data_IF_772776026076
#
_entry.id   IF_772776026076
#
_cell.length_a   1.000
_cell.length_b   1.000
_cell.length_c   1.000
_cell.angle_alpha   90.00
_cell.angle_beta   90.00
_cell.angle_gamma   90.00
#
_symmetry.space_group_name_H-M   'P 1'
#
loop_
_entity.id
_entity.type
_entity.pdbx_description
1 polymer ?
#
# COMPACT_ATOMS: atom_id res chain seq x y z
N UNK A 1 -24.60 19.62 -2.53
CA UNK A 1 -23.95 18.24 -1.93
C UNK A 1 -23.07 17.68 -3.34
N UNK A 2 -23.81 17.71 -4.66
CA UNK A 2 -23.03 16.77 -5.57
C UNK A 2 -22.44 17.61 -6.04
N UNK A 3 -22.07 19.08 -6.22
CA UNK A 3 -21.16 19.63 -6.43
C UNK A 3 -19.89 19.50 -6.22
N UNK A 4 -19.42 18.89 -5.22
CA UNK A 4 -18.19 18.46 -4.02
C UNK A 4 -17.58 16.79 -4.70
N UNK A 5 -18.51 16.56 -5.17
CA UNK A 5 -17.99 15.03 -5.70
C UNK A 5 -17.11 15.20 -6.93
N UNK A 6 -15.68 14.33 -7.24
CA UNK A 6 -14.34 14.65 -8.17
C UNK A 6 -14.76 13.32 -8.56
N UNK A 7 -14.94 13.09 -9.59
CA UNK A 7 -14.91 12.03 -10.77
C UNK A 7 -13.55 11.37 -10.74
N UNK A 8 -12.74 10.15 -11.09
CA UNK A 8 -11.42 9.67 -11.32
C UNK A 8 -11.72 9.20 -12.33
N UNK A 9 -11.26 9.02 -13.43
CA UNK A 9 -11.43 7.95 -14.46
C UNK A 9 -10.24 7.21 -14.33
N UNK A 10 -10.39 5.82 -14.50
CA UNK A 10 -9.60 4.74 -14.61
C UNK A 10 -8.24 5.22 -15.08
N UNK A 11 -8.07 5.56 -16.44
CA UNK A 11 -7.40 6.16 -17.78
C UNK A 11 -6.63 7.28 -16.28
N UNK A 12 -6.89 8.40 -15.66
CA UNK A 12 -6.21 9.52 -14.75
C UNK A 12 -5.77 8.76 -13.60
N UNK A 13 -6.10 7.42 -12.94
CA UNK A 13 -6.13 7.14 -11.81
C UNK A 13 -4.17 6.26 -12.22
N UNK A 14 -4.73 5.55 -13.30
CA UNK A 14 -3.57 4.53 -14.07
C UNK A 14 -2.12 5.57 -14.28
N UNK A 15 -2.39 6.81 -14.80
CA UNK A 15 -1.63 7.89 -15.13
C UNK A 15 -0.75 8.07 -13.95
N UNK A 16 -1.65 9.16 -12.98
CA UNK A 16 -0.77 9.32 -11.60
C UNK A 16 -0.34 8.33 -11.09
N UNK A 17 -0.76 7.35 -10.61
CA UNK A 17 0.27 6.04 -9.82
C UNK A 17 1.75 5.65 -11.05
N UNK A 18 1.53 5.68 -12.21
CA UNK A 18 2.59 4.97 -12.80
C UNK A 18 3.76 6.40 -12.63
N UNK A 19 3.56 7.31 -12.85
CA UNK A 19 4.29 8.78 -12.89
C UNK A 19 4.87 8.78 -11.33
N UNK A 20 3.84 8.46 -10.45
CA UNK A 20 4.79 8.32 -8.81
C UNK A 20 5.91 7.23 -8.78
N UNK A 21 4.97 5.89 -9.27
CA UNK A 21 6.03 4.94 -9.29
C UNK A 21 7.59 5.55 -10.34
N UNK A 22 7.53 5.88 -11.47
CA UNK A 22 8.77 6.56 -12.02
C UNK A 22 9.36 7.16 -11.41
N UNK A 23 9.13 8.62 -10.76
CA UNK A 23 9.73 9.01 -9.47
C UNK A 23 10.39 8.35 -8.80
N UNK A 24 9.97 7.33 -8.21
CA UNK A 24 10.90 6.82 -7.07
C UNK A 24 11.67 5.93 -7.68
N UNK A 25 11.30 5.29 -9.02
CA UNK A 25 12.09 4.35 -9.68
C UNK A 25 13.47 4.88 -10.89
N UNK A 26 14.17 5.94 -10.07
CA UNK A 26 14.76 7.05 -11.12
C UNK A 26 16.39 6.43 -10.96
N UNK A 27 17.35 5.50 -10.40
CA UNK A 27 18.16 5.20 -10.97
C UNK A 27 17.83 3.63 -11.80
N UNK A 28 18.53 3.46 -12.73
CA UNK A 28 18.87 1.99 -13.36
C UNK A 28 19.34 0.97 -12.40
N UNK A 29 19.98 1.21 -11.39
CA UNK A 29 20.53 -0.12 -10.12
C UNK A 29 19.83 -0.62 -9.69
N UNK A 30 18.78 0.30 -9.56
CA UNK A 30 17.43 -0.19 -8.77
C UNK A 30 16.64 -1.70 -9.13
N UNK A 31 16.92 -2.45 -7.82
CA UNK A 31 15.95 -3.36 -7.77
C UNK A 31 14.93 -3.78 -6.74
N UNK A 32 13.73 -3.90 -7.38
CA UNK A 32 12.34 -3.05 -6.74
C UNK A 32 11.38 -4.37 -6.60
N UNK A 33 11.09 -4.51 -5.38
CA UNK A 33 9.60 -5.12 -5.36
C UNK A 33 8.16 -4.94 -4.93
N UNK A 34 7.50 -5.02 -5.73
CA UNK A 34 6.09 -4.59 -6.18
C UNK A 34 5.11 -5.10 -5.45
N UNK A 35 4.19 -4.66 -4.69
CA UNK A 35 3.03 -4.93 -3.76
C UNK A 35 2.36 -4.06 -3.77
N UNK A 36 0.63 -4.42 -3.65
CA UNK A 36 -0.47 -4.11 -3.37
C UNK A 36 -1.09 -4.24 -2.68
N UNK A 37 -1.22 -3.16 -1.74
CA UNK A 37 -1.82 -3.50 -0.16
C UNK A 37 -3.04 -4.53 -0.22
N UNK A 38 -3.28 -5.14 0.75
CA UNK A 38 -4.35 -5.83 0.63
C UNK A 38 -4.87 -6.22 2.48
N UNK A 39 -6.03 -6.56 2.34
CA UNK A 39 -6.57 -6.96 4.15
C UNK A 39 -5.64 -8.38 4.64
N UNK A 40 -5.08 -8.27 6.05
CA UNK A 40 -4.19 -9.09 6.23
C UNK A 40 -4.52 -8.91 7.69
N UNK A 41 -4.28 -10.44 8.35
CA UNK A 41 -4.26 -10.49 9.80
C UNK A 41 -3.94 -9.69 10.68
N UNK A 42 -4.55 -9.57 11.94
CA UNK A 42 -3.00 -9.31 12.91
C UNK A 42 -2.12 -9.97 13.20
N UNK A 43 -1.05 -9.09 13.56
CA UNK A 43 0.53 -10.27 13.40
C UNK A 43 0.73 -11.59 12.45
N UNK A 44 -0.15 -11.64 11.03
CA UNK A 44 0.59 -12.13 9.98
C UNK A 44 2.09 -11.30 9.70
N UNK A 45 2.77 -12.40 8.90
CA UNK A 45 4.36 -11.77 8.20
C UNK A 45 4.24 -11.60 6.63
N UNK A 46 4.96 -11.31 5.96
CA UNK A 46 5.25 -11.55 4.67
C UNK A 46 5.29 -12.49 4.09
N UNK A 47 6.31 -12.92 4.96
CA UNK A 47 7.26 -14.10 5.03
C UNK A 47 7.17 -15.43 5.70
N UNK A 48 7.40 -16.09 5.45
CA UNK A 48 7.29 -17.81 6.53
C UNK A 48 9.09 -17.45 6.99
N UNK A 49 9.07 -18.19 8.48
CA UNK A 49 10.56 -18.15 8.87
C UNK A 49 10.50 -19.19 10.48
N UNK A 50 12.07 -19.74 10.00
CA UNK A 50 11.64 -20.83 11.23
C UNK A 50 11.75 -20.34 12.39
N UNK A 51 11.23 -20.22 13.65
CA UNK A 51 11.40 -20.13 14.69
C UNK A 51 12.54 -20.38 15.52
N UNK A 52 13.37 -21.25 14.98
CA UNK A 52 15.04 -21.72 15.36
C UNK A 52 15.84 -20.39 14.77
N UNK A 53 16.86 -20.46 15.94
CA UNK A 53 17.97 -19.00 14.97
C UNK A 53 18.63 -20.08 14.00
N UNK A 54 19.13 -19.55 13.06
CA UNK A 54 19.26 -17.73 12.51
C UNK A 54 17.41 -17.93 12.05
N UNK A 55 16.62 -17.08 12.39
CA UNK A 55 15.18 -16.41 12.03
C UNK A 55 15.43 -16.35 10.38
N UNK A 56 15.48 -17.30 9.94
CA UNK A 56 15.48 -16.61 8.41
C UNK A 56 14.18 -16.34 7.28
N UNK A 57 14.07 -15.69 6.89
CA UNK A 57 12.82 -15.87 5.94
C UNK A 57 12.52 -16.83 4.82
N UNK A 58 12.03 -17.42 4.91
CA UNK A 58 11.98 -18.17 3.40
C UNK A 58 10.09 -18.29 2.49
N UNK A 59 10.29 -18.61 1.49
CA UNK A 59 9.43 -18.97 0.92
C UNK A 59 8.64 -17.39 0.05
N UNK A 60 7.27 -17.81 -0.36
CA UNK A 60 6.88 -16.62 -0.97
C UNK A 60 6.02 -15.61 -0.18
N UNK A 61 6.33 -14.37 -0.49
CA UNK A 61 5.48 -13.54 -0.19
C UNK A 61 3.70 -13.43 0.21
N UNK A 62 3.30 -13.60 1.59
CA UNK A 62 1.96 -13.81 2.01
C UNK A 62 1.43 -14.93 1.13
N UNK A 63 1.80 -16.18 1.70
CA UNK A 63 1.41 -17.67 0.85
C UNK A 63 -0.15 -17.22 0.89
N UNK A 64 -0.47 -17.93 -0.22
CA UNK A 64 -2.27 -17.70 -0.86
C UNK A 64 -2.78 -18.55 0.67
N UNK A 65 -3.69 -17.49 1.45
CA UNK A 65 -4.62 -18.14 2.34
C UNK A 65 -5.32 -19.20 1.52
N UNK A 66 -5.34 -20.50 2.30
CA UNK A 66 -6.14 -21.51 1.79
C UNK A 66 -7.79 -21.17 1.80
N UNK A 67 -8.86 -20.26 1.53
CA UNK A 67 -9.94 -19.85 1.46
C UNK A 67 -10.57 -20.55 0.71
N UNK A 68 -11.07 -21.67 0.71
CA UNK A 68 -11.48 -23.06 0.20
C UNK A 68 -13.13 -22.05 0.07
N UNK A 69 -13.36 -20.82 -0.32
CA UNK A 69 -14.67 -20.44 -0.12
C UNK A 69 -14.57 -19.02 -1.13
N UNK A 70 -15.07 -19.65 -2.23
CA UNK A 70 -14.92 -18.48 -3.41
C UNK A 70 -14.23 -17.40 -4.64
N UNK A 71 -14.17 -18.30 -5.68
CA UNK A 71 -12.94 -16.57 -5.82
C UNK A 71 -14.31 -16.24 -6.74
N UNK A 72 -13.67 -15.03 -5.27
CA UNK A 72 -14.57 -13.78 -5.55
C UNK A 72 -13.34 -13.25 -6.80
N UNK A 73 -14.10 -12.73 -8.31
CA UNK A 73 -13.49 -11.99 -9.27
C UNK A 73 -13.20 -10.87 -7.95
N UNK A 74 -12.29 -10.08 -8.35
CA UNK A 74 -11.45 -8.67 -7.63
C UNK A 74 -11.86 -7.92 -8.42
N UNK A 75 -12.96 -7.35 -8.71
CA UNK A 75 -13.50 -6.38 -9.36
C UNK A 75 -13.60 -5.37 -8.74
N UNK A 76 -12.22 -4.16 -8.14
CA UNK A 76 -11.88 -3.10 -7.95
C UNK A 76 -10.26 -2.44 -8.30
N UNK A 77 -10.19 -1.69 -7.39
CA UNK A 77 -8.72 -0.53 -7.63
C UNK A 77 -7.90 -1.77 -7.08
N UNK A 78 -8.28 -2.80 -6.41
CA UNK A 78 -6.67 -3.99 -6.32
C UNK A 78 -6.32 -4.27 -7.85
N UNK A 79 -7.33 -4.94 -8.18
CA UNK A 79 -7.00 -5.33 -9.70
C UNK A 79 -6.48 -4.61 -10.88
N UNK A 80 -6.56 -3.11 -10.25
CA UNK A 80 -5.90 -2.15 -11.51
C UNK A 80 -4.63 -2.39 -10.87
N UNK A 81 -4.48 -2.03 -9.41
CA UNK A 81 -3.28 -1.53 -8.65
C UNK A 81 -2.54 -3.35 -9.31
N UNK A 82 -2.70 -4.30 -9.72
CA UNK A 82 -2.30 -5.77 -9.99
C UNK A 82 -1.69 -5.60 -10.86
N UNK A 83 -2.55 -5.50 -12.16
CA UNK A 83 -2.07 -4.90 -13.76
C UNK A 83 -1.24 -4.01 -13.66
N UNK A 84 -1.03 -3.00 -13.19
CA UNK A 84 0.19 -1.83 -13.22
C UNK A 84 1.34 -2.16 -12.75
N UNK A 85 1.26 -3.18 -11.66
CA UNK A 85 2.98 -3.84 -11.24
C UNK A 85 2.79 -5.19 -12.16
N UNK A 86 2.05 -5.85 -12.90
CA UNK A 86 2.10 -6.85 -14.22
C UNK A 86 2.83 -6.14 -14.85
N UNK A 87 2.32 -4.89 -15.06
CA UNK A 87 2.73 -3.71 -16.65
C UNK A 87 4.55 -3.44 -16.72
N UNK A 88 4.65 -3.29 -15.20
CA UNK A 88 5.82 -2.71 -14.76
C UNK A 88 7.01 -4.16 -14.96
N UNK A 89 6.75 -5.16 -14.32
CA UNK A 89 7.49 -6.27 -14.44
C UNK A 89 7.70 -6.83 -15.60
N UNK A 90 6.67 -6.78 -16.48
CA UNK A 90 6.93 -6.81 -18.16
C UNK A 90 7.76 -6.19 -18.90
N UNK A 91 7.72 -4.54 -18.77
CA UNK A 91 8.42 -3.87 -19.59
C UNK A 91 10.22 -4.21 -18.71
N UNK A 92 10.35 -3.91 -17.70
CA UNK A 92 11.60 -4.41 -17.28
C UNK A 92 11.73 -5.49 -15.97
N UNK A 93 11.77 -6.97 -16.78
CA UNK A 93 11.67 -8.12 -15.21
C UNK A 93 13.37 -8.46 -14.73
N UNK A 94 14.10 -7.32 -14.68
CA UNK A 94 15.26 -7.49 -14.61
C UNK A 94 15.87 -6.62 -13.22
N UNK A 95 14.29 -5.17 -13.36
CA UNK A 95 14.30 -4.46 -12.43
C UNK A 95 13.33 -4.22 -11.21
N UNK A 96 11.94 -4.98 -12.29
CA UNK A 96 10.43 -5.24 -11.29
C UNK A 96 10.52 -6.40 -10.78
N UNK A 97 10.08 -6.59 -9.43
CA UNK A 97 9.98 -7.96 -9.10
C UNK A 97 8.08 -8.11 -8.51
N UNK A 98 7.39 -8.84 -8.77
CA UNK A 98 6.15 -8.46 -8.39
C UNK A 98 6.10 -9.68 -6.99
N UNK A 99 5.48 -9.10 -5.73
CA UNK A 99 5.49 -10.52 -4.79
C UNK A 99 6.54 -11.19 -4.68
N UNK A 100 8.43 -10.94 -4.91
CA UNK A 100 9.38 -11.70 -4.83
C UNK A 100 9.20 -12.69 -3.59
N UNK A 101 9.48 -13.62 -3.67
CA UNK A 101 9.94 -14.63 -2.76
C UNK A 101 11.04 -14.46 -1.81
N UNK A 102 11.28 -14.57 -0.73
CA UNK A 102 11.98 -14.13 0.30
C UNK A 102 13.67 -14.53 -0.41
N UNK A 103 13.62 -15.19 -0.75
CA UNK A 103 14.89 -15.77 -2.30
C UNK A 103 15.40 -15.14 -2.77
N UNK A 104 14.34 -14.34 -3.67
CA UNK A 104 14.46 -13.59 -4.85
C UNK A 104 14.94 -12.47 -4.22
N UNK A 105 14.68 -12.04 -2.92
CA UNK A 105 14.82 -10.69 -2.10
C UNK A 105 16.09 -10.74 -2.08
N UNK A 106 16.57 -11.59 -1.75
CA UNK A 106 17.93 -11.59 -1.10
C UNK A 106 18.99 -12.09 -2.92
N UNK A 107 18.69 -13.20 -3.15
CA UNK A 107 19.30 -13.29 -4.73
C UNK A 107 19.75 -11.89 -5.35
N UNK A 108 18.86 -11.37 -5.39
CA UNK A 108 19.03 -10.17 -6.68
C UNK A 108 18.90 -8.80 -5.98
N UNK A 109 19.52 -8.90 -4.40
CA UNK A 109 19.62 -7.97 -3.80
C UNK A 109 19.04 -6.38 -3.75
N UNK A 110 17.43 -7.12 -3.98
CA UNK A 110 16.38 -6.41 -4.10
C UNK A 110 16.42 -4.98 -2.39
N UNK A 111 16.52 -3.74 -3.41
CA UNK A 111 16.76 -2.56 -2.70
C UNK A 111 15.87 -1.63 -2.31
N UNK A 112 14.78 -1.69 -2.94
CA UNK A 112 13.25 -0.82 -2.50
C UNK A 112 12.33 -1.94 -2.55
N UNK A 113 11.39 -1.43 -1.66
CA UNK A 113 9.81 -2.18 -1.62
C UNK A 113 8.76 -1.42 -2.26
N UNK A 114 8.17 -1.11 -3.16
CA UNK A 114 6.98 -0.32 -3.18
C UNK A 114 5.40 -0.92 -2.95
N UNK A 115 4.78 -0.27 -1.69
CA UNK A 115 3.56 -1.29 -1.80
C UNK A 115 2.94 0.28 -2.55
N UNK A 116 1.50 -0.22 -3.18
CA UNK A 116 0.84 0.39 -3.94
C UNK A 116 -1.02 0.17 -3.61
N UNK A 117 -0.97 1.04 -3.12
CA UNK A 117 -2.85 1.31 -2.32
C UNK A 117 -3.34 2.55 -3.32
N UNK A 118 -5.15 2.33 -2.97
CA UNK A 118 -5.72 3.37 -3.65
C UNK A 118 -5.90 4.57 -2.92
N UNK A 119 -6.37 4.30 -1.79
CA UNK A 119 -6.54 5.45 -1.17
C UNK A 119 -6.02 5.68 0.45
N UNK A 120 -5.48 6.20 1.21
CA UNK A 120 -5.43 6.26 2.66
C UNK A 120 -6.26 7.19 3.40
N UNK A 121 -7.28 6.38 3.98
CA UNK A 121 -8.17 6.83 4.56
C UNK A 121 -7.61 7.15 6.40
N UNK A 122 -8.12 6.38 6.94
CA UNK A 122 -7.63 6.33 8.45
C UNK A 122 -5.76 5.52 8.30
N UNK A 123 -5.41 5.10 7.69
CA UNK A 123 -3.99 4.73 7.41
C UNK A 123 -4.25 2.90 8.57
N UNK A 124 -5.20 2.87 8.87
CA UNK A 124 -5.17 1.71 9.72
C UNK A 124 -5.04 0.15 8.97
N UNK A 125 -5.87 -0.05 8.12
CA UNK A 125 -5.18 -1.17 6.89
C UNK A 125 -3.58 -0.97 6.22
N UNK A 126 -3.36 0.37 5.70
CA UNK A 126 -1.96 -0.13 5.27
C UNK A 126 -0.48 -0.02 6.68
N UNK A 127 -1.25 0.32 7.67
CA UNK A 127 -0.40 0.00 9.52
C UNK A 127 -0.28 -1.49 9.38
N UNK A 128 -1.22 -2.15 9.05
CA UNK A 128 -1.50 -3.59 9.32
C UNK A 128 -0.35 -4.16 8.55
N UNK A 129 -0.58 -4.04 6.92
CA UNK A 129 0.30 -4.60 6.11
C UNK A 129 1.67 -4.33 6.11
N UNK A 130 1.91 -2.89 6.17
CA UNK A 130 3.56 -2.16 7.10
C UNK A 130 3.80 -3.33 7.88
N UNK A 131 3.12 -3.42 9.26
CA UNK A 131 3.41 -4.17 10.06
C UNK A 131 4.18 -5.74 9.83
N UNK A 132 3.07 -6.54 8.50
CA UNK A 132 4.32 -7.64 8.48
C UNK A 132 5.06 -7.74 7.74
N UNK A 133 5.77 -6.73 7.60
CA UNK A 133 6.96 -6.29 6.77
C UNK A 133 7.79 -6.12 7.97
N UNK A 134 7.28 -5.74 9.19
CA UNK A 134 8.29 -5.51 9.97
C UNK A 134 8.65 -6.52 10.80
N UNK A 135 7.04 -7.47 11.07
CA UNK A 135 7.20 -8.56 12.04
C UNK A 135 8.16 -9.70 11.09
N UNK A 136 8.32 -9.78 10.16
CA UNK A 136 9.33 -10.92 9.50
C UNK A 136 10.91 -10.24 9.76
N UNK A 137 11.26 -11.29 10.42
CA UNK A 137 12.94 -11.09 11.25
C UNK A 137 14.09 -10.55 10.31
N UNK A 138 13.92 -11.00 8.95
CA UNK A 138 15.04 -11.15 7.71
C UNK A 138 14.63 -9.44 7.33
N UNK A 139 13.40 -9.49 7.31
CA UNK A 139 13.01 -7.80 6.69
C UNK A 139 13.25 -7.01 7.90
N UNK A 140 12.73 -6.98 9.20
CA UNK A 140 13.44 -6.20 9.60
C UNK A 140 14.63 -5.59 10.00
N UNK A 141 15.69 -6.95 10.10
CA UNK A 141 16.95 -6.88 10.20
C UNK A 141 17.22 -5.77 8.55
N UNK A 142 17.05 -6.57 7.42
CA UNK A 142 17.14 -5.62 6.14
C UNK A 142 16.59 -3.81 6.11
N UNK A 143 15.59 -3.37 6.80
CA UNK A 143 15.18 -2.25 7.45
C UNK A 143 16.13 -1.63 7.86
N UNK A 144 16.58 -2.32 9.51
CA UNK A 144 17.07 -1.49 9.95
C UNK A 144 18.51 -1.70 9.78
N UNK A 145 19.11 -2.23 8.95
CA UNK A 145 20.29 -1.86 8.26
C UNK A 145 20.76 -0.99 6.94
N UNK A 146 19.50 -0.67 6.90
CA UNK A 146 19.20 0.15 5.58
C UNK A 146 19.33 -0.38 4.32
N UNK A 147 19.64 -1.77 3.94
CA UNK A 147 19.51 -2.73 2.85
C UNK A 147 18.68 -2.08 1.93
N UNK A 148 16.73 -2.18 2.94
CA UNK A 148 15.91 -2.14 1.92
C UNK A 148 15.25 -0.92 2.42
N UNK A 149 14.51 0.24 1.41
CA UNK A 149 13.56 1.14 1.62
C UNK A 149 12.23 0.65 1.46
N UNK A 150 11.45 1.45 2.66
CA UNK A 150 10.15 1.10 1.84
C UNK A 150 9.21 2.50 1.28
N UNK A 151 8.71 1.94 0.49
CA UNK A 151 7.74 3.63 -0.33
C UNK A 151 6.53 2.65 -0.46
N UNK A 152 5.89 3.85 -0.25
CA UNK A 152 4.77 3.40 -0.33
C UNK A 152 3.68 4.24 -1.58
N UNK A 153 2.80 4.07 -2.43
CA UNK A 153 2.38 4.96 -3.30
C UNK A 153 0.76 4.75 -3.60
N UNK A 154 -0.11 5.71 -3.71
CA UNK A 154 -1.54 5.80 -3.20
C UNK A 154 -1.63 7.11 -4.54
N UNK A 155 -3.10 6.65 -4.52
CA UNK A 155 -3.88 7.85 -5.67
C UNK A 155 -4.32 9.24 -4.44
N UNK A 156 -4.92 8.79 -3.66
CA UNK A 156 -5.49 10.00 -2.24
C UNK A 156 -5.29 9.53 -1.42
N UNK A 157 -4.77 10.30 -0.36
CA UNK A 157 -4.45 10.03 0.93
C UNK A 157 -5.31 11.45 2.03
N UNK A 158 -5.89 11.23 2.61
CA UNK A 158 -6.22 12.58 4.02
C UNK A 158 -4.56 12.68 5.20
N UNK A 159 -4.66 13.73 5.68
CA UNK A 159 -3.91 14.20 6.62
C UNK A 159 -3.40 13.53 7.72
N UNK A 160 -4.52 12.99 8.09
CA UNK A 160 -4.69 11.95 9.43
C UNK A 160 -4.23 10.35 9.18
N UNK A 161 -4.21 10.07 7.80
CA UNK A 161 -3.53 8.53 7.35
C UNK A 161 -2.50 9.49 7.19
N UNK A 162 -2.01 10.15 6.23
CA UNK A 162 -0.35 9.97 6.06
C UNK A 162 0.15 10.34 7.40
N UNK A 163 0.08 10.95 8.74
CA UNK A 163 1.15 11.58 9.79
C UNK A 163 0.39 10.21 10.34
N UNK A 164 -0.32 8.97 10.07
CA UNK A 164 -0.52 7.75 10.75
C UNK A 164 0.61 6.78 10.56
N UNK A 165 0.59 6.60 9.06
CA UNK A 165 1.67 5.55 8.28
C UNK A 165 2.63 6.31 8.30
N UNK A 166 3.02 7.43 8.28
CA UNK A 166 4.85 7.93 8.28
C UNK A 166 5.32 7.72 9.79
N UNK A 167 4.72 7.88 10.53
CA UNK A 167 5.07 6.95 12.28
C UNK A 167 5.36 5.43 12.32
N UNK A 168 5.04 4.37 11.42
CA UNK A 168 5.02 3.19 11.14
C UNK A 168 6.51 3.00 11.25
N UNK A 169 6.68 1.62 11.98
CA UNK A 169 8.04 1.05 12.54
C UNK A 169 8.79 1.23 11.18
N UNK A 170 8.65 0.98 9.94
CA UNK A 170 9.04 0.58 8.56
C UNK A 170 9.41 1.64 8.25
N UNK A 171 8.58 2.80 8.88
CA UNK A 171 9.67 4.56 8.35
C UNK A 171 9.11 4.67 6.82
N UNK A 172 8.31 4.21 6.17
CA UNK A 172 7.78 4.02 4.81
C UNK A 172 7.90 5.79 4.13
N UNK A 173 8.72 6.04 3.04
CA UNK A 173 8.63 7.37 2.32
C UNK A 173 6.80 7.61 1.44
N UNK A 174 5.77 7.96 1.57
CA UNK A 174 4.83 7.85 1.07
C UNK A 174 4.52 9.18 0.06
N UNK A 175 4.29 8.46 -1.38
CA UNK A 175 4.00 9.57 -2.31
C UNK A 175 2.71 9.27 -2.64
N UNK A 176 1.77 10.51 -3.06
CA UNK A 176 0.30 10.61 -2.82
C UNK A 176 0.15 11.59 -4.08
N UNK A 177 -0.75 11.42 -5.34
CA UNK A 177 -1.47 12.40 -6.00
C UNK A 177 -2.15 13.56 -5.68
N UNK A 178 -2.67 12.81 -4.77
CA UNK A 178 -4.04 14.14 -4.15
C UNK A 178 -4.20 13.81 -2.33
N UNK A 179 -4.64 15.26 -1.59
CA UNK A 179 -5.22 15.23 -0.04
C UNK A 179 -6.94 14.54 -0.36
N UNK A 180 -6.68 13.88 -0.14
CA UNK A 180 -8.19 13.20 -0.09
C UNK A 180 -9.20 14.48 0.96
N UNK A 181 -10.34 14.90 0.53
CA UNK A 181 -11.19 15.68 1.39
C UNK A 181 -11.51 15.66 2.18
N UNK A 182 -12.12 15.44 3.79
CA UNK A 182 -12.39 14.94 4.65
C UNK A 182 -13.82 15.93 4.48
N UNK A 183 -14.69 15.50 5.52
CA UNK A 183 -15.96 16.40 6.24
C UNK A 183 -15.48 17.59 7.18
N UNK A 184 -14.57 17.85 7.76
CA UNK A 184 -13.72 18.51 8.32
C UNK A 184 -13.13 19.48 7.73
N UNK A 185 -12.31 19.40 6.78
CA UNK A 185 -12.37 20.42 5.29
C UNK A 185 -12.83 20.69 4.42
N UNK A 186 -14.19 20.02 3.89
CA UNK A 186 -14.68 20.00 3.04
C UNK A 186 -16.32 20.91 3.79
N UNK A 187 -16.57 20.90 4.89
CA UNK A 187 -17.90 21.64 4.84
C UNK A 187 -17.29 23.01 6.25
N UNK A 188 -17.81 23.92 6.23
CA UNK A 188 -17.83 25.06 7.69
C UNK A 188 -18.82 24.72 9.36
N UNK A 189 -18.54 24.95 9.73
CA UNK A 189 -18.75 24.82 11.13
C UNK A 189 -20.47 24.70 10.74
N UNK A 190 -20.70 26.10 10.24
CA UNK A 190 -22.10 26.01 10.07
C UNK A 190 -23.04 25.31 9.30
N UNK A 191 -22.39 25.12 7.82
CA UNK A 191 -23.00 23.55 7.04
C UNK A 191 -23.11 22.62 7.59
N UNK A 192 -22.05 22.11 8.74
CA UNK A 192 -21.76 20.72 9.42
C UNK A 192 -22.94 20.93 10.23
N UNK A 193 -23.64 22.15 11.41
CA UNK A 193 -24.46 21.94 12.23
C UNK A 193 -25.66 21.85 11.97
N UNK A 194 -26.02 22.19 10.13
CA UNK A 194 -27.17 21.94 9.30
C UNK A 194 -27.48 20.87 8.93
N UNK A 195 -26.42 20.07 8.72
CA UNK A 195 -26.81 18.39 7.95
C UNK A 195 -26.70 17.74 9.16
N UNK A 196 -26.04 17.92 10.56
CA UNK A 196 -26.54 17.10 11.54
C UNK A 196 -27.69 17.43 12.02
N UNK A 197 -28.48 18.51 12.07
CA UNK A 197 -29.61 18.57 12.42
C UNK A 197 -30.86 18.21 11.47
N UNK A 198 -30.38 18.16 10.21
CA UNK A 198 -31.55 17.59 9.24
C UNK A 198 -31.14 15.88 9.21
N UNK A 199 -30.02 15.24 9.88
CA UNK A 199 -30.03 13.84 9.67
C UNK A 199 -30.68 13.39 11.33
N UNK A 200 -30.89 13.86 12.15
CA UNK A 200 -31.25 13.91 13.88
C UNK A 200 -32.76 14.05 13.35
N UNK A 201 -33.68 14.31 12.24
CA UNK A 201 -34.81 14.62 12.31
C UNK A 201 -35.37 13.88 11.13
N UNK A 202 -34.58 12.51 10.68
CA UNK A 202 -35.03 11.74 9.92
C UNK A 202 -35.24 10.30 10.64
N UNK A 203 -34.80 10.39 11.81
CA UNK A 203 -34.08 9.22 12.86
C UNK A 203 -35.74 9.25 13.56
N UNK A 204 -36.58 10.42 13.84
CA UNK A 204 -38.04 10.40 14.30
C UNK A 204 -39.42 10.40 13.09
#
# INVERSE_FOLDING_TARGET
>A
MLKKIQWVSSHEFEVKINALIDEICNKEEDKIALFVEREVLDDETVYSFNTEKPQRAFGNAFPPILSTIDKKIEIGSEGILNNIITRFQRLDSRKYYNYPSAEIMRSKRINKVIILTDTIGSGNQLNKYLNCFWNTPSIKSWLSSGHINVYVVCFAATEFGLSRVELNKTKPSVFYSRICPTIDNSFTNQERKKYMKSATNIIL
#
